data_IF_129755039336
#
_entry.id   IF_129755039336
#
_cell.length_a   1.000
_cell.length_b   1.000
_cell.length_c   1.000
_cell.angle_alpha   90.00
_cell.angle_beta   90.00
_cell.angle_gamma   90.00
#
_symmetry.space_group_name_H-M   'P 1'
#
loop_
_entity.id
_entity.type
_entity.pdbx_description
1 polymer ?
#
# COMPACT_ATOMS: atom_id res chain seq x y z
N UNK A 1 -14.85 20.35 34.97
CA UNK A 1 -16.15 21.18 34.64
C UNK A 1 -15.56 22.39 33.96
N UNK A 2 -16.41 22.99 32.57
CA UNK A 2 -15.95 23.87 31.76
C UNK A 2 -16.36 24.76 32.22
N UNK A 3 -15.52 25.97 32.36
CA UNK A 3 -15.85 27.47 33.39
C UNK A 3 -16.35 28.53 32.34
N UNK A 4 -17.56 29.19 32.88
CA UNK A 4 -18.12 30.52 31.42
C UNK A 4 -17.00 30.80 31.27
N UNK A 5 -15.57 31.07 31.28
CA UNK A 5 -14.44 31.92 31.04
C UNK A 5 -14.00 31.30 29.56
N UNK A 6 -14.12 29.83 29.37
CA UNK A 6 -13.63 28.64 28.48
C UNK A 6 -14.69 28.79 27.30
N UNK A 7 -16.11 29.26 27.48
CA UNK A 7 -17.02 29.69 26.18
C UNK A 7 -16.96 31.08 25.55
N UNK A 8 -15.95 32.08 26.10
CA UNK A 8 -16.17 33.04 25.63
C UNK A 8 -14.74 33.34 24.72
N UNK A 9 -13.60 32.00 25.10
CA UNK A 9 -12.81 32.03 23.60
C UNK A 9 -13.04 31.46 23.09
N UNK A 10 -12.76 32.19 21.37
CA UNK A 10 -13.07 32.16 19.81
C UNK A 10 -12.54 30.41 20.12
N UNK A 11 -14.01 29.48 19.14
CA UNK A 11 -13.52 28.01 18.99
C UNK A 11 -12.10 27.76 18.58
N UNK A 12 -11.54 28.77 17.78
CA UNK A 12 -9.86 28.33 16.89
C UNK A 12 -9.02 28.39 18.02
N UNK A 13 -9.23 29.35 19.20
CA UNK A 13 -7.98 29.43 20.62
C UNK A 13 -8.20 28.41 21.45
N UNK A 14 -9.03 27.40 21.22
CA UNK A 14 -9.21 26.45 22.20
C UNK A 14 -7.93 25.15 21.71
N UNK A 15 -7.71 24.91 23.30
CA UNK A 15 -6.34 23.46 22.77
C UNK A 15 -7.43 22.50 21.98
N UNK A 16 -7.10 21.51 21.81
CA UNK A 16 -6.57 20.75 20.69
C UNK A 16 -6.21 19.27 21.58
N UNK A 17 -6.84 18.52 22.08
CA UNK A 17 -6.81 17.61 22.64
C UNK A 17 -6.18 16.24 21.62
N UNK A 18 -5.62 16.90 20.26
CA UNK A 18 -5.17 15.97 19.15
C UNK A 18 -3.65 16.15 19.40
N UNK A 19 -2.83 14.36 19.18
CA UNK A 19 -1.86 14.29 19.03
C UNK A 19 -1.98 13.28 17.92
N UNK A 20 0.05 13.55 17.59
CA UNK A 20 0.27 12.24 16.64
C UNK A 20 0.19 11.68 17.18
N UNK A 21 -0.12 10.03 16.75
CA UNK A 21 0.12 8.85 16.84
C UNK A 21 1.46 8.20 17.24
N UNK A 22 2.00 8.12 18.10
CA UNK A 22 3.62 7.66 18.15
C UNK A 22 4.37 6.25 17.75
N UNK A 23 3.27 5.48 17.11
CA UNK A 23 3.97 4.29 16.35
C UNK A 23 3.71 4.55 15.22
N UNK A 24 3.53 5.42 14.74
CA UNK A 24 3.67 6.26 12.94
C UNK A 24 4.86 5.61 12.62
N UNK A 25 5.62 4.71 11.37
CA UNK A 25 6.29 4.94 10.96
C UNK A 25 6.51 6.03 9.86
N UNK A 26 7.63 6.96 9.87
CA UNK A 26 7.57 8.21 8.97
C UNK A 26 9.00 7.46 8.01
N UNK A 27 8.76 8.09 6.72
CA UNK A 27 10.11 7.60 6.02
C UNK A 27 10.16 9.19 5.27
N UNK A 28 11.12 10.15 4.54
CA UNK A 28 11.23 10.68 3.87
C UNK A 28 11.72 10.15 2.27
N UNK A 29 10.76 10.41 1.71
CA UNK A 29 11.13 9.84 0.32
C UNK A 29 11.20 10.78 -1.06
N UNK A 30 12.26 10.62 -2.17
CA UNK A 30 12.36 11.72 -3.03
C UNK A 30 11.33 11.17 -4.20
N UNK A 31 10.52 11.67 -4.82
CA UNK A 31 9.75 11.09 -6.01
C UNK A 31 9.62 12.35 -7.13
N UNK A 32 10.31 11.60 -8.34
CA UNK A 32 10.58 12.94 -9.47
C UNK A 32 11.28 13.95 -8.96
N UNK A 33 12.29 14.58 -8.06
CA UNK A 33 13.16 15.24 -7.45
C UNK A 33 11.62 16.04 -6.65
N UNK A 34 10.62 15.63 -6.33
CA UNK A 34 9.83 16.53 -5.69
C UNK A 34 10.39 15.52 -3.68
N UNK A 35 10.37 16.46 -2.86
CA UNK A 35 9.95 15.51 -1.35
C UNK A 35 8.97 15.91 -1.06
N UNK A 36 9.00 13.77 -0.39
CA UNK A 36 7.45 13.60 0.37
C UNK A 36 7.75 12.45 1.56
N UNK A 37 6.90 12.79 2.60
CA UNK A 37 7.04 11.97 3.98
C UNK A 37 5.87 11.28 3.61
N UNK A 38 6.49 9.54 3.34
CA UNK A 38 5.58 8.69 3.28
C UNK A 38 5.37 8.30 4.90
N UNK A 39 4.01 8.09 5.39
CA UNK A 39 3.50 7.82 6.73
C UNK A 39 2.89 6.57 6.39
N UNK A 40 3.27 5.31 7.44
CA UNK A 40 2.65 4.11 7.50
C UNK A 40 1.74 3.72 8.60
N UNK A 41 1.06 3.66 9.02
CA UNK A 41 0.26 3.36 9.89
C UNK A 41 -0.04 1.82 9.70
N UNK A 42 0.60 1.47 10.98
CA UNK A 42 0.62 -0.19 11.40
C UNK A 42 -0.51 -0.90 11.43
N UNK A 43 -1.79 -0.64 11.67
CA UNK A 43 -2.69 -1.19 12.17
C UNK A 43 -3.66 -1.84 10.91
N UNK A 44 -3.50 -0.70 10.37
CA UNK A 44 -4.70 -0.48 9.15
C UNK A 44 -3.79 -1.21 7.75
N UNK A 45 -2.76 -1.06 7.96
CA UNK A 45 -1.43 -0.88 6.47
C UNK A 45 -1.64 0.03 5.81
N UNK A 46 -2.46 1.04 6.27
CA UNK A 46 -2.48 2.39 4.88
C UNK A 46 -1.09 3.12 5.04
N UNK A 47 -0.62 3.31 3.53
CA UNK A 47 -0.06 4.76 3.57
C UNK A 47 -0.30 5.76 2.91
N UNK A 48 0.34 6.94 3.58
CA UNK A 48 -0.28 8.23 3.43
C UNK A 48 0.95 8.87 2.79
N UNK A 49 0.79 9.76 1.99
CA UNK A 49 1.65 10.68 1.52
C UNK A 49 1.32 12.00 1.76
N UNK A 50 2.21 12.86 2.36
CA UNK A 50 2.40 14.11 3.13
C UNK A 50 3.47 14.72 2.00
N UNK A 51 3.03 16.04 1.78
CA UNK A 51 4.09 16.86 1.64
C UNK A 51 4.86 17.76 2.80
N UNK A 52 5.85 18.43 2.77
CA UNK A 52 6.71 19.11 3.93
C UNK A 52 5.76 19.76 4.58
N UNK A 53 4.90 20.75 3.98
CA UNK A 53 4.01 21.87 5.10
C UNK A 53 2.85 20.58 5.45
N UNK A 54 2.44 19.36 5.17
CA UNK A 54 1.26 18.89 5.49
C UNK A 54 1.90 17.95 6.66
N UNK A 55 3.20 17.46 6.63
CA UNK A 55 3.87 16.97 7.74
C UNK A 55 4.24 17.49 8.84
N UNK A 56 4.56 19.22 8.64
CA UNK A 56 5.08 19.74 9.85
C UNK A 56 3.52 20.03 10.44
N UNK A 57 2.42 20.73 9.51
CA UNK A 57 1.38 20.50 10.86
C UNK A 57 0.88 19.33 11.47
N UNK A 58 0.96 17.71 11.00
CA UNK A 58 0.78 17.15 11.52
C UNK A 58 1.63 16.67 13.33
N UNK A 59 2.94 17.49 12.39
CA UNK A 59 4.05 17.29 13.90
C UNK A 59 3.64 18.34 14.97
N UNK A 60 3.48 19.82 14.41
CA UNK A 60 2.84 20.09 15.20
C UNK A 60 1.45 20.33 16.41
N UNK A 61 1.01 18.48 16.08
CA UNK A 61 -0.24 18.51 16.91
C UNK A 61 0.34 17.79 18.52
N UNK A 62 0.64 18.20 18.99
CA UNK A 62 0.69 17.59 20.26
C UNK A 62 -0.17 17.32 21.51
N UNK A 63 -1.50 17.58 21.30
CA UNK A 63 -2.29 17.65 22.28
C UNK A 63 -2.24 18.45 23.05
N UNK A 64 -1.60 19.95 22.94
CA UNK A 64 -1.69 21.11 23.97
C UNK A 64 -2.09 22.43 22.72
N UNK A 65 -1.76 22.12 21.64
CA UNK A 65 -2.20 23.46 20.21
C UNK A 65 -3.35 23.57 19.96
N UNK A 66 -3.67 24.85 19.84
CA UNK A 66 -4.44 25.55 19.22
C UNK A 66 -4.92 25.83 17.70
N UNK A 67 -6.28 26.01 16.79
CA UNK A 67 -5.77 25.89 15.68
C UNK A 67 -5.22 27.41 15.16
N UNK A 68 -5.06 28.12 15.79
CA UNK A 68 -4.35 29.84 15.51
C UNK A 68 -3.19 29.69 15.59
N UNK A 69 -2.93 28.72 16.84
CA UNK A 69 -1.02 28.89 17.33
C UNK A 69 -0.70 28.21 15.63
N UNK A 70 -1.50 26.81 15.18
CA UNK A 70 -0.82 25.94 14.14
C UNK A 70 -0.81 27.18 13.30
N UNK A 71 -1.86 27.81 13.06
CA UNK A 71 -1.76 29.11 11.95
C UNK A 71 -0.56 29.96 11.66
N UNK A 72 -0.38 30.63 13.23
CA UNK A 72 0.62 31.17 13.07
C UNK A 72 1.89 30.68 12.70
N UNK A 73 2.18 29.45 13.56
CA UNK A 73 3.20 28.79 12.90
C UNK A 73 3.72 27.90 11.43
N UNK A 74 2.48 27.67 11.14
CA UNK A 74 2.85 27.68 9.62
C UNK A 74 3.14 28.84 8.60
N UNK A 75 2.49 30.09 9.27
CA UNK A 75 2.51 31.21 8.02
C UNK A 75 4.06 31.65 8.54
N UNK A 76 4.30 31.69 9.72
CA UNK A 76 5.69 31.83 9.34
C UNK A 76 7.05 30.75 9.37
N UNK A 77 6.89 29.88 9.09
CA UNK A 77 7.85 28.59 8.26
C UNK A 77 7.76 28.60 6.90
N UNK A 78 6.75 29.01 6.60
CA UNK A 78 5.92 28.62 4.86
C UNK A 78 5.72 30.01 4.23
N UNK A 79 6.47 30.91 4.69
CA UNK A 79 6.00 32.62 4.04
C UNK A 79 6.70 31.93 2.63
N UNK A 80 6.05 32.52 1.85
CA UNK A 80 4.86 33.50 1.84
C UNK A 80 3.20 32.79 1.31
N UNK A 81 3.34 31.22 1.56
CA UNK A 81 1.74 30.30 1.76
C UNK A 81 1.25 30.87 3.11
N UNK A 82 -0.35 30.73 2.85
CA UNK A 82 -1.08 30.98 4.21
C UNK A 82 -2.49 29.91 3.97
N UNK A 83 -2.66 29.50 5.31
CA UNK A 83 -3.36 28.37 5.40
C UNK A 83 -4.83 29.06 5.78
N UNK A 84 -5.99 28.69 5.41
CA UNK A 84 -7.24 29.18 6.04
C UNK A 84 -8.04 28.45 7.23
N UNK A 85 -8.56 28.48 7.99
CA UNK A 85 -8.67 28.09 8.96
C UNK A 85 -9.83 26.99 8.85
N UNK A 86 -10.90 27.09 7.94
CA UNK A 86 -11.13 25.99 7.12
C UNK A 86 -10.46 25.18 6.80
N UNK A 87 -9.41 24.97 5.97
CA UNK A 87 -8.59 24.11 5.29
C UNK A 87 -7.83 23.31 6.32
N UNK A 88 -7.31 23.76 7.16
CA UNK A 88 -7.30 23.83 8.85
C UNK A 88 -7.88 22.31 9.24
N UNK A 89 -8.93 22.97 9.22
CA UNK A 89 -9.83 22.45 9.99
C UNK A 89 -10.32 20.87 9.04
N UNK A 90 -10.52 20.70 7.90
CA UNK A 90 -11.06 20.30 7.38
C UNK A 90 -9.27 19.00 6.44
N UNK A 91 -8.11 19.50 6.91
CA UNK A 91 -7.51 18.93 7.03
C UNK A 91 -6.44 17.88 8.70
N UNK A 92 -6.75 18.27 9.34
CA UNK A 92 -7.32 18.16 10.85
C UNK A 92 -8.08 16.58 11.03
N UNK A 93 -9.51 16.97 10.14
CA UNK A 93 -10.60 16.03 10.54
C UNK A 93 -10.12 14.80 9.82
N UNK A 94 -9.66 15.16 8.62
CA UNK A 94 -8.87 14.08 7.64
C UNK A 94 -7.94 12.66 8.12
N UNK A 95 -7.05 13.64 9.07
CA UNK A 95 -6.11 13.30 9.98
C UNK A 95 -6.66 11.90 11.20
N UNK A 96 -7.44 12.58 11.49
CA UNK A 96 -8.09 12.14 12.34
C UNK A 96 -9.43 11.05 11.93
N UNK A 97 -9.95 11.06 10.72
CA UNK A 97 -10.46 9.52 10.50
C UNK A 97 -9.32 8.80 9.68
N UNK A 98 -8.49 9.11 9.35
CA UNK A 98 -7.61 8.18 9.26
C UNK A 98 -6.91 7.87 9.88
N UNK A 99 -6.81 7.88 10.97
CA UNK A 99 -6.29 6.84 12.50
C UNK A 99 -4.91 7.45 12.71
N UNK A 100 -4.66 8.46 12.49
CA UNK A 100 -2.93 8.94 12.29
C UNK A 100 -3.37 10.01 13.63
N UNK A 101 -4.35 10.33 14.25
CA UNK A 101 -4.19 11.33 15.36
C UNK A 101 -4.60 10.29 16.76
N UNK A 102 -4.62 10.66 17.59
CA UNK A 102 -5.13 10.03 18.73
C UNK A 102 -5.40 11.24 19.74
N UNK A 103 -6.82 10.86 20.87
CA UNK A 103 -6.92 12.31 21.13
C UNK A 103 -6.80 11.67 22.39
N UNK A 104 -6.43 12.51 23.38
CA UNK A 104 -6.42 11.94 25.26
C UNK A 104 -8.02 11.70 25.65
N UNK A 105 -8.91 11.94 25.33
CA UNK A 105 -10.53 11.36 25.59
C UNK A 105 -10.44 10.03 26.06
N UNK A 106 -10.83 9.74 27.29
CA UNK A 106 -11.42 8.37 27.12
C UNK A 106 -12.36 7.81 26.64
N UNK A 107 -12.51 5.95 26.10
CA UNK A 107 -13.42 5.84 25.87
C UNK A 107 -13.29 5.64 23.71
N UNK A 108 -12.17 6.50 23.16
CA UNK A 108 -12.10 6.04 21.87
C UNK A 108 -11.82 4.72 21.24
N UNK A 109 -11.14 3.73 22.39
CA UNK A 109 -11.07 2.20 21.66
C UNK A 109 -12.57 1.33 21.15
N UNK A 110 -13.51 2.13 21.45
CA UNK A 110 -14.96 1.55 21.73
C UNK A 110 -15.37 2.62 19.95
N UNK A 111 -15.26 3.46 19.97
CA UNK A 111 -15.34 4.05 18.59
C UNK A 111 -14.44 3.68 17.02
N UNK A 112 -13.25 3.63 17.67
CA UNK A 112 -12.18 2.98 16.27
C UNK A 112 -12.89 1.59 16.31
N UNK A 113 -12.83 0.29 17.37
CA UNK A 113 -13.73 -0.72 17.26
C UNK A 113 -15.33 -0.59 15.90
N UNK A 114 -15.58 0.19 16.46
CA UNK A 114 -17.03 0.13 15.57
C UNK A 114 -16.77 0.61 14.41
N UNK A 115 -16.21 1.96 14.00
CA UNK A 115 -15.85 1.75 12.51
C UNK A 115 -14.92 0.95 12.02
N UNK A 116 -14.17 0.39 12.28
CA UNK A 116 -13.39 -0.81 11.45
C UNK A 116 -14.17 -2.05 11.99
N UNK A 117 -15.67 -2.07 12.29
CA UNK A 117 -16.54 -3.04 11.95
C UNK A 117 -16.82 -2.80 11.00
N UNK A 118 -17.32 -1.45 10.94
CA UNK A 118 -18.29 -0.76 10.05
C UNK A 118 -17.55 -1.12 8.49
N UNK A 119 -16.76 -1.17 8.42
CA UNK A 119 -15.50 -0.71 7.54
C UNK A 119 -15.71 -2.29 6.81
N UNK A 120 -15.17 -2.98 7.20
CA UNK A 120 -15.25 -4.59 7.40
C UNK A 120 -16.44 -5.36 6.72
N UNK A 121 -17.41 -4.90 7.51
CA UNK A 121 -18.89 -4.94 6.89
C UNK A 121 -19.23 -4.21 5.80
N UNK A 122 -18.48 -3.49 4.88
CA UNK A 122 -18.68 -2.80 4.25
C UNK A 122 -17.43 -3.42 2.80
N UNK A 123 -16.41 -4.23 3.23
CA UNK A 123 -15.70 -4.95 2.71
C UNK A 123 -16.33 -5.81 2.07
N UNK A 124 -17.12 -6.74 3.42
CA UNK A 124 -17.57 -7.95 2.70
C UNK A 124 -18.86 -7.66 2.26
N UNK A 125 -19.66 -6.83 2.17
CA UNK A 125 -20.67 -6.06 0.92
C UNK A 125 -20.06 -5.90 -0.36
N UNK A 126 -18.95 -5.25 -0.24
CA UNK A 126 -18.48 -4.94 -1.49
C UNK A 126 -17.55 -6.34 -2.43
N UNK A 127 -17.05 -7.17 -1.83
CA UNK A 127 -17.10 -8.68 -1.88
C UNK A 127 -18.04 -9.30 -2.53
N UNK A 128 -19.14 -9.03 -2.54
CA UNK A 128 -20.31 -9.90 -2.71
C UNK A 128 -20.98 -9.06 -3.92
N UNK A 129 -21.25 -8.04 -3.61
CA UNK A 129 -21.18 -6.97 -5.31
C UNK A 129 -20.34 -7.51 -6.52
N UNK A 130 -19.21 -7.05 -6.49
CA UNK A 130 -18.36 -7.86 -7.08
C UNK A 130 -17.65 -9.11 -7.91
N UNK A 131 -18.80 -10.00 -7.93
CA UNK A 131 -18.84 -11.03 -8.32
C UNK A 131 -17.65 -10.97 -9.37
N UNK A 132 -17.63 -10.49 -10.52
CA UNK A 132 -17.15 -10.40 -11.62
C UNK A 132 -15.44 -10.33 -11.18
N UNK A 133 -15.16 -9.77 -10.09
CA UNK A 133 -14.21 -9.52 -9.57
C UNK A 133 -13.97 -9.94 -7.98
N UNK A 134 -13.98 -11.25 -7.78
CA UNK A 134 -13.52 -11.75 -6.45
C UNK A 134 -12.25 -11.72 -6.46
N UNK A 135 -12.11 -10.65 -5.34
CA UNK A 135 -11.01 -10.65 -4.69
C UNK A 135 -10.40 -11.47 -3.88
N UNK A 136 -10.12 -12.42 -3.25
CA UNK A 136 -9.87 -13.22 -2.39
C UNK A 136 -8.40 -12.59 -1.61
N UNK A 137 -8.42 -11.87 -0.91
CA UNK A 137 -7.32 -11.72 0.48
C UNK A 137 -6.96 -12.57 0.85
N UNK A 138 -5.95 -13.31 0.49
CA UNK A 138 -5.23 -14.31 0.45
C UNK A 138 -3.85 -14.15 1.70
N UNK A 139 -3.58 -15.08 2.49
CA UNK A 139 -2.69 -15.66 3.47
C UNK A 139 -1.71 -14.62 3.54
N UNK A 140 -1.25 -13.36 4.77
CA UNK A 140 -0.01 -12.82 4.86
C UNK A 140 0.94 -14.00 4.27
N UNK A 141 2.25 -13.15 3.22
CA UNK A 141 2.74 -14.23 2.44
C UNK A 141 4.56 -13.38 3.56
N UNK A 142 4.40 -12.41 4.28
CA UNK A 142 5.57 -11.63 4.53
C UNK A 142 6.44 -12.96 5.39
N UNK A 143 6.03 -13.64 6.08
CA UNK A 143 6.91 -14.56 6.60
C UNK A 143 7.76 -15.80 5.55
N UNK A 144 7.10 -16.04 4.79
CA UNK A 144 7.47 -16.50 3.73
C UNK A 144 8.54 -15.98 2.73
N UNK A 145 8.18 -14.48 2.75
CA UNK A 145 8.64 -13.83 1.71
C UNK A 145 10.24 -13.21 2.65
N UNK A 146 10.47 -12.90 3.99
CA UNK A 146 10.67 -12.87 4.65
C UNK A 146 12.04 -14.08 4.72
N UNK A 147 11.51 -15.34 5.01
CA UNK A 147 12.61 -16.46 4.64
C UNK A 147 13.03 -16.44 3.35
N UNK A 148 12.87 -16.56 2.12
CA UNK A 148 12.89 -16.48 0.73
C UNK A 148 13.69 -15.29 0.46
N UNK A 149 13.51 -14.17 0.74
CA UNK A 149 14.69 -12.93 0.47
C UNK A 149 16.45 -13.25 0.59
N UNK A 150 16.56 -13.82 1.94
CA UNK A 150 18.02 -14.01 2.06
C UNK A 150 18.53 -14.69 0.45
N UNK A 151 17.55 -16.03 0.22
CA UNK A 151 18.45 -16.75 -0.97
C UNK A 151 18.17 -15.94 -2.71
N UNK A 152 17.13 -15.46 -2.59
CA UNK A 152 16.13 -14.83 -3.96
C UNK A 152 17.23 -13.43 -4.12
N UNK A 153 18.07 -13.02 -3.40
CA UNK A 153 18.21 -12.08 -3.34
C UNK A 153 19.42 -11.74 -4.20
N UNK A 154 20.55 -12.91 -4.95
CA UNK A 154 20.90 -12.86 -6.07
C UNK A 154 20.69 -12.59 -7.32
N UNK A 155 19.27 -13.15 -7.25
CA UNK A 155 18.27 -13.13 -8.47
C UNK A 155 18.14 -11.58 -8.77
N UNK A 156 18.04 -10.77 -8.40
CA UNK A 156 17.56 -8.90 -8.03
C UNK A 156 18.97 -8.38 -8.61
N UNK A 157 20.47 -8.83 -8.39
CA UNK A 157 21.72 -8.56 -8.77
C UNK A 157 21.36 -8.13 -10.45
N UNK A 158 22.54 -6.86 -10.99
CA UNK A 158 23.16 -6.47 -11.94
C UNK A 158 23.78 -7.95 -13.09
N UNK A 159 24.24 -8.71 -12.51
CA UNK A 159 25.12 -9.85 -13.27
C UNK A 159 24.13 -10.94 -13.35
N UNK A 160 23.11 -11.08 -12.82
CA UNK A 160 21.94 -12.13 -12.69
C UNK A 160 21.28 -11.47 -13.42
N UNK A 161 20.76 -10.24 -14.15
CA UNK A 161 20.49 -9.46 -15.32
C UNK A 161 20.60 -9.74 -16.07
N UNK A 162 22.04 -9.89 -16.58
CA UNK A 162 23.03 -9.46 -17.64
C UNK A 162 22.60 -11.18 -17.97
N UNK A 163 23.07 -12.23 -17.31
CA UNK A 163 22.94 -13.77 -17.37
C UNK A 163 21.94 -14.12 -17.88
N UNK A 164 20.49 -13.41 -17.24
CA UNK A 164 19.17 -14.04 -18.06
C UNK A 164 19.03 -13.65 -18.98
N UNK A 165 19.40 -12.32 -19.27
CA UNK A 165 19.42 -11.48 -20.72
C UNK A 165 19.87 -12.23 -21.75
N UNK A 166 21.26 -12.40 -21.41
CA UNK A 166 21.84 -13.28 -22.42
C UNK A 166 21.79 -14.81 -22.59
N UNK A 167 21.08 -15.42 -21.88
CA UNK A 167 20.38 -16.75 -22.23
C UNK A 167 19.11 -16.65 -22.87
N UNK A 168 18.67 -15.57 -22.79
CA UNK A 168 16.70 -15.64 -23.32
C UNK A 168 17.65 -14.99 -24.50
N UNK A 169 18.57 -14.12 -25.02
CA UNK A 169 19.30 -13.70 -26.32
C UNK A 169 19.80 -14.86 -27.09
N UNK A 170 20.37 -15.95 -26.10
CA UNK A 170 21.37 -17.40 -26.63
C UNK A 170 19.70 -18.33 -27.49
N UNK A 171 18.47 -17.87 -26.55
CA UNK A 171 17.81 -19.07 -27.05
C UNK A 171 16.92 -18.73 -28.06
N UNK A 172 16.30 -16.89 -28.19
CA UNK A 172 16.00 -16.54 -29.40
C UNK A 172 17.09 -16.63 -31.15
N UNK A 173 18.47 -16.57 -30.49
CA UNK A 173 18.90 -17.00 -31.28
C UNK A 173 19.38 -18.54 -31.94
N UNK A 174 18.70 -19.00 -30.95
CA UNK A 174 18.70 -20.78 -31.37
C UNK A 174 17.34 -20.84 -32.58
N UNK A 175 16.34 -20.06 -32.35
CA UNK A 175 15.11 -20.09 -32.43
C UNK A 175 15.29 -19.64 -33.64
N UNK A 176 15.90 -18.70 -33.90
CA UNK A 176 16.15 -17.66 -35.07
C UNK A 176 17.14 -18.74 -36.34
N UNK A 177 17.92 -19.45 -35.62
CA UNK A 177 18.64 -20.33 -36.52
C UNK A 177 18.37 -21.62 -37.00
N UNK A 178 17.57 -22.12 -36.19
CA UNK A 178 16.69 -23.66 -36.12
C UNK A 178 14.88 -23.69 -36.21
N UNK A 179 14.99 -22.40 -37.17
CA UNK A 179 13.19 -22.17 -37.16
C UNK A 179 12.54 -23.11 -37.89
N UNK A 180 13.17 -23.79 -38.79
CA UNK A 180 12.65 -24.97 -39.65
C UNK A 180 12.35 -26.11 -38.93
N UNK A 181 13.16 -26.26 -37.94
CA UNK A 181 13.40 -27.59 -36.62
C UNK A 181 12.54 -27.10 -35.50
N UNK A 182 12.50 -26.29 -35.03
CA UNK A 182 11.47 -25.36 -34.12
C UNK A 182 10.01 -25.34 -34.60
N UNK A 183 9.72 -25.27 -35.79
CA UNK A 183 8.42 -25.46 -36.22
C UNK A 183 8.10 -26.94 -36.70
N UNK A 184 8.26 -27.56 -36.73
CA UNK A 184 8.26 -28.74 -37.49
C UNK A 184 8.03 -29.57 -35.83
N UNK A 185 8.48 -29.20 -35.08
CA UNK A 185 8.63 -29.60 -33.14
C UNK A 185 7.53 -28.98 -32.93
N UNK A 186 6.78 -27.84 -32.79
CA UNK A 186 5.75 -27.23 -32.48
C UNK A 186 4.59 -28.11 -32.66
N UNK A 187 3.52 -28.82 -31.32
CA UNK A 187 2.72 -29.70 -31.40
C UNK A 187 1.63 -28.60 -32.21
N UNK A 188 0.41 -29.26 -33.04
CA UNK A 188 -0.75 -28.38 -33.07
C UNK A 188 -1.25 -27.87 -31.99
N UNK A 189 -2.06 -26.84 -32.05
CA UNK A 189 -3.34 -26.12 -31.05
C UNK A 189 -3.79 -27.18 -30.16
N UNK A 190 -4.68 -27.71 -31.59
CA UNK A 190 -5.33 -28.67 -30.89
C UNK A 190 -5.11 -30.34 -29.75
N UNK A 191 -3.44 -30.50 -30.32
CA UNK A 191 -3.03 -31.85 -29.36
C UNK A 191 -2.60 -31.18 -28.21
N UNK A 192 -2.30 -29.53 -28.05
CA UNK A 192 -2.23 -28.73 -26.64
C UNK A 192 -2.76 -28.36 -26.03
N UNK A 193 -4.07 -28.17 -26.56
CA UNK A 193 -5.53 -28.10 -25.60
C UNK A 193 -6.91 -29.45 -25.58
N UNK A 194 -5.55 -30.49 -26.19
CA UNK A 194 -6.79 -32.08 -25.25
C UNK A 194 -7.14 -31.85 -24.58
N UNK A 195 -8.59 -32.80 -24.28
CA UNK A 195 -8.82 -32.93 -23.06
C UNK A 195 -7.93 -33.61 -22.09
N UNK A 196 -7.02 -34.49 -22.45
CA UNK A 196 -5.64 -34.81 -21.34
C UNK A 196 -4.97 -34.07 -20.97
N UNK A 197 -4.75 -32.87 -21.53
CA UNK A 197 -3.79 -31.97 -21.64
C UNK A 197 -4.33 -30.95 -20.09
N UNK A 198 -5.25 -30.62 -20.10
CA UNK A 198 -6.35 -29.64 -19.46
C UNK A 198 -5.70 -29.85 -17.58
N UNK A 199 -5.60 -30.80 -17.38
CA UNK A 199 -5.35 -31.10 -15.67
C UNK A 199 -3.67 -30.29 -15.62
N UNK A 200 -2.87 -31.19 -16.62
CA UNK A 200 -1.57 -30.37 -16.52
C UNK A 200 -1.47 -29.01 -17.22
N UNK A 201 -2.24 -28.38 -17.89
CA UNK A 201 -2.10 -26.92 -18.28
C UNK A 201 -2.62 -26.57 -16.96
N UNK A 202 -3.77 -26.34 -16.52
CA UNK A 202 -4.77 -25.66 -15.29
C UNK A 202 -3.37 -25.63 -14.21
N UNK A 203 -2.72 -26.64 -14.15
CA UNK A 203 -1.72 -26.98 -13.09
C UNK A 203 -0.78 -26.03 -13.19
N UNK A 204 0.26 -26.55 -14.94
CA UNK A 204 1.07 -25.35 -14.96
C UNK A 204 0.86 -23.94 -14.76
N UNK A 205 -0.47 -23.21 -15.17
CA UNK A 205 -0.89 -21.88 -15.45
C UNK A 205 -0.44 -21.75 -13.50
N UNK A 206 -1.07 -22.37 -13.12
CA UNK A 206 -1.76 -22.37 -11.56
C UNK A 206 -0.38 -22.11 -10.90
N UNK A 207 0.70 -22.64 -11.18
CA UNK A 207 1.89 -23.25 -10.47
C UNK A 207 2.71 -21.91 -10.64
N UNK A 208 3.23 -21.49 -12.18
CA UNK A 208 3.72 -20.56 -12.90
C UNK A 208 3.08 -19.17 -12.25
N UNK A 209 1.60 -18.84 -12.17
CA UNK A 209 1.07 -17.65 -11.58
C UNK A 209 1.50 -17.27 -10.37
N UNK A 210 1.21 -18.40 -9.83
CA UNK A 210 1.70 -18.34 -8.07
C UNK A 210 3.32 -17.90 -7.99
N UNK A 211 4.56 -18.93 -8.68
CA UNK A 211 5.67 -18.29 -8.61
C UNK A 211 5.63 -16.60 -8.95
N UNK A 212 4.78 -16.45 -10.22
CA UNK A 212 5.00 -14.79 -10.91
C UNK A 212 4.64 -13.94 -9.44
N UNK A 213 3.47 -13.90 -9.05
CA UNK A 213 2.85 -13.16 -7.23
C UNK A 213 4.12 -13.28 -6.16
N UNK A 214 4.74 -14.42 -6.14
CA UNK A 214 6.06 -14.43 -5.33
C UNK A 214 7.07 -13.88 -6.15
N UNK A 215 7.09 -13.93 -7.60
CA UNK A 215 8.34 -13.08 -8.18
C UNK A 215 8.25 -11.25 -7.08
N UNK A 216 6.77 -10.95 -8.03
CA UNK A 216 6.64 -9.54 -7.40
C UNK A 216 6.33 -9.59 -5.95
N UNK A 217 6.14 -9.95 -5.01
CA UNK A 217 6.61 -9.89 -3.51
C UNK A 217 8.22 -9.62 -3.33
N UNK A 218 8.85 -10.72 -3.66
CA UNK A 218 10.43 -10.91 -3.40
C UNK A 218 10.83 -9.24 -4.04
N UNK A 219 10.52 -9.37 -5.16
CA UNK A 219 10.70 -7.83 -5.74
C UNK A 219 10.05 -6.21 -4.76
N UNK A 220 9.35 -6.22 -4.81
CA UNK A 220 8.86 -5.30 -3.60
C UNK A 220 9.26 -5.12 -2.68
N UNK A 221 9.95 -6.58 -1.59
CA UNK A 221 10.81 -6.45 -0.52
C UNK A 221 12.19 -6.34 -1.11
N UNK A 222 12.91 -6.24 -1.73
CA UNK A 222 13.84 -6.01 -2.05
C UNK A 222 14.09 -4.79 -1.99
N UNK A 223 13.42 -3.82 -3.03
CA UNK A 223 13.43 -2.68 -3.40
C UNK A 223 12.82 -1.40 -1.76
N UNK A 224 12.13 -2.28 -0.94
CA UNK A 224 11.77 -1.54 0.82
C UNK A 224 10.37 -1.62 0.96
N UNK A 225 9.68 -2.29 0.00
CA UNK A 225 8.18 -2.32 0.29
C UNK A 225 7.73 -3.46 1.35
N UNK A 226 6.81 -3.76 1.48
CA UNK A 226 6.17 -4.75 2.77
C UNK A 226 5.07 -5.25 1.72
N UNK A 227 4.77 -6.18 1.91
CA UNK A 227 3.48 -7.16 0.80
C UNK A 227 2.88 -8.20 1.66
N UNK A 228 1.63 -7.63 1.99
CA UNK A 228 1.04 -8.17 3.69
C UNK A 228 0.01 -8.68 2.60
N UNK A 229 -0.36 -9.32 1.45
CA UNK A 229 -1.47 -9.21 1.15
C UNK A 229 -0.78 -10.24 -0.62
N UNK A 230 -1.28 -11.01 -0.79
CA UNK A 230 -1.47 -11.99 -1.95
C UNK A 230 -2.65 -12.60 -2.46
N UNK A 231 -3.53 -11.78 -3.32
CA UNK A 231 -4.21 -12.52 -3.57
C UNK A 231 -4.68 -12.67 -4.90
N UNK A 232 -6.04 -14.10 -5.17
CA UNK A 232 -6.03 -14.51 -6.37
C UNK A 232 -7.53 -13.64 -6.95
N UNK A 233 -7.43 -13.44 -8.21
CA UNK A 233 -8.49 -11.98 -8.60
C UNK A 233 -9.09 -13.42 -9.75
N UNK A 234 -10.56 -13.30 -9.60
CA UNK A 234 -10.96 -14.36 -10.32
C UNK A 234 -12.14 -13.04 -11.18
N UNK A 235 -11.26 -13.14 -12.57
CA UNK A 235 -11.92 -12.14 -13.66
C UNK A 235 -12.54 -12.96 -14.90
N UNK A 236 -14.31 -12.73 -14.54
CA UNK A 236 -15.42 -13.33 -15.23
C UNK A 236 -15.18 -15.19 -15.12
N UNK A 237 -14.93 -15.51 -13.73
CA UNK A 237 -15.08 -17.00 -13.98
C UNK A 237 -13.68 -17.69 -14.17
N UNK A 238 -12.86 -16.91 -15.11
CA UNK A 238 -11.64 -17.54 -15.32
C UNK A 238 -10.10 -17.33 -14.08
N UNK A 239 -9.55 -18.04 -13.71
CA UNK A 239 -8.85 -17.53 -12.24
C UNK A 239 -7.55 -16.99 -13.44
N UNK A 240 -7.68 -15.11 -13.07
CA UNK A 240 -6.74 -14.39 -13.56
C UNK A 240 -5.94 -13.96 -12.23
N UNK A 241 -5.20 -14.93 -11.79
CA UNK A 241 -4.37 -14.99 -10.24
C UNK A 241 -3.32 -14.48 -11.65
#
# INVERSE_FOLDING_TARGET
MVTLADSLVSSSSRRLPLRMRPDLSIRYHRYQGQPYWVIKEPIGLKYYRFQEEEYSILRMLDGNCSFDEIKQRFEREYAPQKISLGDLQHFIGMLHRSGLLITDAEGQGQQLRKRRDEAVRRELLSKLSNVLAMRFKGIDPDKLLNWLAPFTNWFFTKWAGIFWGLFGLSALLLVGVKFEVFRQRLPAFHEFFGPENWIFLGATLAITKVLHEFGHGLSCKKFGGECHEIGVMVLVLTPCL
#
